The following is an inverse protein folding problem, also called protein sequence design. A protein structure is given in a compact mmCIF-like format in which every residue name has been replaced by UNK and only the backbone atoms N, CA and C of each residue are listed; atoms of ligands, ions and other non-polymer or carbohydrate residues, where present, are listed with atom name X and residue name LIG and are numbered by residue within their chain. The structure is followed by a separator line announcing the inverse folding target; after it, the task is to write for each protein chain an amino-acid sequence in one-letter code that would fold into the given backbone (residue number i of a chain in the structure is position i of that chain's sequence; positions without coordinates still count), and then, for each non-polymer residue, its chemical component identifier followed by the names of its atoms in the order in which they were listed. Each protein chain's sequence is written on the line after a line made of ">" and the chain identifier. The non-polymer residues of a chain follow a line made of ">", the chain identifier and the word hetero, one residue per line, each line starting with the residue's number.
data_IF_898294941476
#
_entry.id   IF_898294941476
#
_cell.length_a   1.000
_cell.length_b   1.000
_cell.length_c   1.000
_cell.angle_alpha   90.00
_cell.angle_beta   90.00
_cell.angle_gamma   90.00
#
_symmetry.space_group_name_H-M   'P 1'
#
loop_
_entity.id
_entity.type
_entity.pdbx_description
1 polymer ?
#
# COMPACT_ATOMS: atom_id res chain seq x y z
N UNK A 1 43.49 11.90 -3.23
CA UNK A 1 41.98 12.98 -3.74
C UNK A 1 41.19 12.76 -2.51
N UNK A 2 41.37 13.80 -1.73
CA UNK A 2 40.26 13.58 -0.47
C UNK A 2 38.74 14.58 -1.09
N UNK A 3 38.03 13.69 -0.98
CA UNK A 3 36.63 14.38 -1.17
C UNK A 3 36.63 15.12 0.64
N UNK A 4 35.93 15.80 0.31
CA UNK A 4 35.55 17.31 1.26
C UNK A 4 34.34 16.69 2.53
N UNK A 5 34.51 16.88 3.97
CA UNK A 5 33.54 16.50 4.31
C UNK A 5 32.54 16.46 4.44
N UNK A 6 32.37 17.58 3.67
CA UNK A 6 30.77 18.46 3.79
C UNK A 6 30.27 17.86 1.98
N UNK A 7 30.47 17.35 1.33
CA UNK A 7 30.09 16.37 0.08
C UNK A 7 28.86 14.87 0.98
N UNK A 8 29.95 14.36 1.99
CA UNK A 8 29.41 13.54 2.56
C UNK A 8 28.02 14.32 3.57
N UNK A 9 28.14 15.25 3.60
CA UNK A 9 27.18 15.57 4.65
C UNK A 9 25.79 16.08 3.86
N UNK A 10 26.02 16.56 2.79
CA UNK A 10 25.30 16.58 1.70
C UNK A 10 24.66 15.99 1.37
N UNK A 11 25.62 14.17 0.89
CA UNK A 11 24.64 13.10 0.16
C UNK A 11 23.65 12.53 1.54
N UNK A 12 24.11 12.54 2.90
CA UNK A 12 23.65 12.13 3.75
C UNK A 12 21.95 12.88 4.38
N UNK A 13 22.49 14.02 3.85
CA UNK A 13 20.97 15.01 4.37
C UNK A 13 19.98 14.27 2.75
N UNK A 14 20.44 14.38 1.65
CA UNK A 14 19.53 13.81 0.57
C UNK A 14 19.46 12.51 0.55
N UNK A 15 19.57 12.04 1.33
CA UNK A 15 19.28 10.33 1.95
C UNK A 15 17.89 9.94 2.80
N UNK A 16 17.61 11.32 3.57
CA UNK A 16 16.95 11.21 4.65
C UNK A 16 15.04 11.55 4.08
N UNK A 17 15.15 12.00 2.85
CA UNK A 17 13.42 11.87 2.27
C UNK A 17 13.32 10.73 1.66
N UNK A 18 13.89 9.76 2.34
CA UNK A 18 13.04 8.66 1.66
C UNK A 18 11.55 8.71 1.60
N UNK A 19 10.95 8.59 0.40
CA UNK A 19 9.69 8.70 -0.15
C UNK A 19 9.17 7.39 0.94
N UNK A 20 8.77 7.55 1.81
CA UNK A 20 8.07 6.73 2.27
C UNK A 20 6.77 6.26 1.64
N UNK A 21 6.28 4.82 0.93
CA UNK A 21 5.07 4.13 0.52
C UNK A 21 4.68 4.43 1.89
N UNK A 22 3.69 5.32 1.91
CA UNK A 22 3.01 4.95 3.20
C UNK A 22 2.02 3.55 3.00
N UNK A 23 2.78 2.78 3.73
CA UNK A 23 1.20 1.77 3.57
C UNK A 23 0.23 2.23 4.04
N UNK A 24 -1.23 1.71 3.49
CA UNK A 24 -2.42 2.16 4.00
C UNK A 24 -2.57 0.87 5.05
N UNK A 25 -3.26 0.82 6.23
CA UNK A 25 -3.45 -0.16 7.11
C UNK A 25 -4.88 0.10 7.36
N UNK A 26 -5.59 -0.67 7.47
CA UNK A 26 -7.36 -0.73 7.77
C UNK A 26 -7.41 -1.51 9.26
N UNK A 27 -7.57 -0.45 9.98
CA UNK A 27 -8.05 -1.61 11.34
C UNK A 27 -9.72 -1.51 11.48
N UNK A 28 -9.72 -2.73 11.79
CA UNK A 28 -11.53 -3.38 12.24
C UNK A 28 -11.37 -3.65 13.79
N UNK A 29 -11.94 -2.84 14.61
CA UNK A 29 -11.77 -3.20 15.78
C UNK A 29 -12.84 -2.48 16.60
N UNK A 30 -13.92 -3.22 17.65
CA UNK A 30 -15.21 -2.31 17.86
C UNK A 30 -14.35 -1.36 18.73
N UNK A 31 -13.53 -1.57 19.71
CA UNK A 31 -13.13 -0.96 21.51
C UNK A 31 -12.22 0.44 20.63
N UNK A 32 -13.70 1.46 20.67
CA UNK A 32 -12.95 2.90 20.04
C UNK A 32 -11.15 2.97 20.65
N UNK A 33 -11.18 2.76 21.81
CA UNK A 33 -9.66 2.97 22.90
C UNK A 33 -8.56 2.32 22.37
N UNK A 34 -8.89 1.23 22.01
CA UNK A 34 -8.39 0.44 21.46
C UNK A 34 -7.54 0.55 19.63
N UNK A 35 -8.62 0.67 18.93
CA UNK A 35 -8.21 1.30 17.79
C UNK A 35 -7.72 2.80 17.41
N UNK A 36 -7.99 3.39 18.34
CA UNK A 36 -7.17 5.03 18.22
C UNK A 36 -5.96 4.56 19.09
N UNK A 37 -5.68 3.72 19.69
CA UNK A 37 -4.47 3.69 20.60
C UNK A 37 -3.84 2.90 19.10
N UNK A 38 -3.88 1.92 18.65
CA UNK A 38 -3.83 0.93 17.31
C UNK A 38 -3.16 1.91 16.02
N UNK A 39 -3.98 2.97 15.83
CA UNK A 39 -3.88 3.87 14.93
C UNK A 39 -2.75 5.06 15.17
N UNK A 40 -2.64 5.59 16.40
CA UNK A 40 -1.75 6.56 16.63
C UNK A 40 -0.60 6.00 16.61
N UNK A 41 -0.29 4.41 16.90
CA UNK A 41 0.92 3.77 17.20
C UNK A 41 1.72 3.64 15.83
N UNK A 42 0.37 3.11 14.73
CA UNK A 42 0.95 2.82 13.51
C UNK A 42 1.26 4.37 12.58
N UNK A 43 0.53 5.43 12.82
CA UNK A 43 0.72 6.79 12.00
C UNK A 43 2.32 7.18 12.91
N UNK A 44 2.77 7.44 14.02
CA UNK A 44 3.93 7.51 14.35
C UNK A 44 4.77 6.93 13.44
N UNK A 45 4.16 5.20 13.46
CA UNK A 45 5.69 4.50 12.57
C UNK A 45 5.47 5.01 10.90
N UNK A 46 5.14 5.83 10.76
CA UNK A 46 5.01 6.15 9.07
C UNK A 46 3.78 5.63 8.38
N UNK A 47 2.67 4.90 8.69
CA UNK A 47 1.94 4.28 8.37
C UNK A 47 0.88 4.90 8.38
N UNK A 48 -0.35 4.98 7.13
CA UNK A 48 -1.39 5.62 6.72
C UNK A 48 -2.70 4.79 7.32
N UNK A 49 -3.40 5.59 7.97
CA UNK A 49 -4.30 4.19 8.46
C UNK A 49 -5.94 4.91 8.90
N UNK A 50 -6.89 3.47 8.49
CA UNK A 50 -8.47 3.87 8.27
C UNK A 50 -8.52 3.25 10.12
N UNK A 51 -9.77 3.70 10.58
CA UNK A 51 -10.06 2.84 12.04
C UNK A 51 -11.30 2.76 11.38
N UNK A 52 -12.23 1.32 11.56
CA UNK A 52 -13.23 1.10 11.51
C UNK A 52 -13.58 0.07 12.90
N UNK A 53 -15.31 0.11 12.44
CA UNK A 53 -15.53 -0.32 14.06
C UNK A 53 -16.38 -2.37 14.13
N UNK A 54 -15.92 -2.60 12.88
CA UNK A 54 -17.04 -3.89 12.70
C UNK A 54 -16.39 -4.14 11.22
N UNK A 55 -16.57 -5.49 10.64
CA UNK A 55 -16.48 -6.08 9.57
C UNK A 55 -17.07 -5.45 8.22
N UNK A 56 -18.26 -5.44 8.55
CA UNK A 56 -18.84 -4.58 7.26
C UNK A 56 -18.59 -3.36 7.23
N UNK A 57 -18.19 -2.43 7.89
CA UNK A 57 -17.43 -0.97 7.51
C UNK A 57 -16.30 -1.39 7.08
N UNK A 58 -15.25 -2.28 7.74
CA UNK A 58 -14.11 -2.49 6.61
C UNK A 58 -14.46 -2.97 5.04
N UNK A 59 -15.14 -4.08 4.63
CA UNK A 59 -15.61 -3.84 3.26
C UNK A 59 -15.90 -2.72 2.88
N UNK A 60 -16.79 -1.86 3.45
CA UNK A 60 -17.23 -1.07 2.75
C UNK A 60 -16.33 0.32 2.73
N UNK A 61 -15.19 0.19 3.40
CA UNK A 61 -13.41 0.97 3.53
C UNK A 61 -13.17 0.43 2.42
N UNK A 62 -13.02 -0.88 1.58
CA UNK A 62 -12.17 -1.68 1.16
C UNK A 62 -13.21 -1.34 -0.44
N UNK A 63 -14.62 -1.22 -0.41
CA UNK A 63 -14.50 -0.75 -1.68
C UNK A 63 -14.46 0.52 -2.45
N UNK A 64 -14.28 1.33 -1.20
CA UNK A 64 -14.22 2.96 -1.79
C UNK A 64 -12.29 3.30 -1.80
N UNK A 65 -11.49 2.27 -1.24
CA UNK A 65 -10.35 2.62 -1.13
C UNK A 65 -9.13 1.12 -1.29
N UNK A 66 -8.33 1.39 -1.27
CA UNK A 66 -7.27 0.59 -1.33
C UNK A 66 -6.24 0.72 0.34
N UNK A 67 -6.61 -0.64 0.53
CA UNK A 67 -5.13 -1.25 1.69
C UNK A 67 -3.88 -2.24 1.49
N UNK A 68 -2.69 -1.89 2.51
CA UNK A 68 -1.73 -2.56 1.97
C UNK A 68 -1.75 -3.74 3.22
N UNK A 69 -2.57 -3.96 3.79
CA UNK A 69 -2.78 -4.56 5.17
C UNK A 69 -4.16 -4.67 5.79
N UNK A 70 -4.58 -5.57 6.72
CA UNK A 70 -5.39 -5.28 7.26
C UNK A 70 -5.13 -6.05 8.65
N UNK A 71 -5.85 -4.87 9.69
CA UNK A 71 -5.43 -5.38 11.62
C UNK A 71 -6.91 -5.63 11.78
N UNK A 72 -7.44 -6.89 12.08
CA UNK A 72 -9.08 -6.88 12.63
C UNK A 72 -9.12 -7.81 13.89
N UNK A 73 -9.84 -7.47 14.82
CA UNK A 73 -10.30 -8.23 15.97
C UNK A 73 -10.82 -9.14 15.23
N UNK A 74 -10.97 -10.52 16.60
CA UNK A 74 -11.98 -11.52 15.78
C UNK A 74 -13.48 -11.19 16.51
N UNK A 75 -13.78 -10.67 17.22
CA UNK A 75 -14.79 -10.54 18.12
C UNK A 75 -15.44 -8.81 17.94
N UNK A 76 -16.04 -8.60 17.00
CA UNK A 76 -16.73 -7.26 16.54
C UNK A 76 -18.23 -7.96 16.24
N UNK A 77 -19.14 -6.96 16.34
CA UNK A 77 -20.40 -6.74 16.14
C UNK A 77 -21.07 -6.97 14.86
N UNK A 78 -21.95 -7.62 14.12
CA UNK A 78 -22.36 -7.85 13.30
C UNK A 78 -21.42 -8.84 12.40
N UNK A 79 -20.47 -7.98 12.15
CA UNK A 79 -19.53 -9.29 10.91
C UNK A 79 -18.08 -8.75 12.00
N UNK A 80 -17.80 -10.62 11.99
CA UNK A 80 -16.50 -10.89 12.54
C UNK A 80 -15.15 -10.60 11.95
N UNK A 81 -14.25 -10.79 12.60
CA UNK A 81 -13.02 -10.73 11.95
C UNK A 81 -12.82 -12.33 11.01
N UNK A 82 -13.29 -13.30 11.00
CA UNK A 82 -13.19 -14.48 10.69
C UNK A 82 -14.44 -14.28 9.30
N UNK A 83 -15.57 -13.82 9.57
CA UNK A 83 -16.42 -13.92 8.27
C UNK A 83 -15.51 -12.67 7.35
N UNK A 84 -15.46 -11.74 8.16
CA UNK A 84 -14.50 -10.61 7.21
C UNK A 84 -13.14 -11.31 5.98
N UNK A 85 -12.48 -11.73 7.01
CA UNK A 85 -11.39 -12.92 6.16
C UNK A 85 -11.88 -13.74 5.42
N UNK A 86 -12.92 -14.88 5.71
CA UNK A 86 -13.68 -15.77 4.63
C UNK A 86 -14.05 -14.71 3.32
N UNK A 87 -14.67 -13.55 3.75
CA UNK A 87 -15.46 -12.80 2.65
C UNK A 87 -14.26 -12.31 1.48
N UNK A 88 -13.15 -11.65 2.23
CA UNK A 88 -11.89 -11.36 1.08
C UNK A 88 -11.24 -12.61 0.60
N UNK A 89 -10.80 -13.66 1.25
CA UNK A 89 -10.65 -14.61 0.34
C UNK A 89 -11.29 -15.11 -1.21
N UNK A 90 -12.68 -15.12 -0.38
CA UNK A 90 -13.76 -15.70 -1.32
C UNK A 90 -13.86 -14.67 -2.29
N UNK A 91 -13.53 -13.32 -2.38
CA UNK A 91 -13.65 -12.56 -3.33
C UNK A 91 -11.89 -12.39 -4.24
N UNK A 92 -11.05 -13.48 -3.97
CA UNK A 92 -10.02 -13.46 -4.31
C UNK A 92 -8.84 -12.25 -3.83
N UNK A 93 -9.20 -11.81 -3.07
CA UNK A 93 -8.42 -10.66 -2.17
C UNK A 93 -7.35 -11.38 -1.41
N UNK A 94 -6.15 -11.06 -1.98
CA UNK A 94 -4.81 -11.69 -0.77
C UNK A 94 -4.17 -10.49 -0.20
N UNK A 95 -5.47 -9.58 0.25
CA UNK A 95 -4.31 -8.69 1.50
C UNK A 95 -4.01 -9.49 2.47
N UNK A 96 -2.64 -8.84 3.08
CA UNK A 96 -2.67 -9.64 4.37
C UNK A 96 -3.42 -9.17 5.41
N UNK A 97 -3.75 -9.93 6.47
CA UNK A 97 -4.51 -10.05 7.57
C UNK A 97 -3.43 -10.59 8.74
N UNK A 98 -3.72 -9.51 9.47
CA UNK A 98 -3.57 -9.87 11.15
C UNK A 98 -4.54 -9.63 12.05
N UNK A 99 -4.84 -10.30 12.92
CA UNK A 99 -5.82 -11.26 13.75
C UNK A 99 -5.38 -10.94 14.97
N UNK A 100 -6.53 -9.95 15.99
CA UNK A 100 -5.94 -9.45 17.10
C UNK A 100 -7.43 -10.30 17.55
N UNK A 101 -7.23 -11.18 19.45
CA UNK A 101 -7.55 -12.47 19.82
C UNK A 101 -7.64 -12.35 21.35
N UNK A 102 -8.47 -12.62 21.75
CA UNK A 102 -8.51 -12.81 23.11
C UNK A 102 -7.96 -14.05 23.82
N UNK A 103 -7.28 -14.35 24.62
CA UNK A 103 -6.28 -15.24 24.90
C UNK A 103 -7.21 -16.99 24.77
N UNK A 104 -8.67 -16.60 25.03
CA UNK A 104 -9.60 -17.96 25.35
C UNK A 104 -9.89 -19.00 23.95
N UNK A 105 -9.50 -17.69 22.78
CA UNK A 105 -9.78 -18.10 21.39
C UNK A 105 -8.78 -18.89 20.98
N UNK A 106 -8.11 -19.84 21.94
CA UNK A 106 -6.66 -20.57 21.57
C UNK A 106 -6.98 -21.92 20.48
N UNK A 107 -8.55 -22.18 20.58
CA UNK A 107 -9.26 -23.13 20.12
C UNK A 107 -9.79 -23.10 18.59
N UNK A 108 -10.26 -21.92 18.76
CA UNK A 108 -10.48 -20.88 17.35
C UNK A 108 -9.40 -20.75 16.66
N UNK A 109 -8.03 -20.47 16.78
CA UNK A 109 -6.86 -20.90 16.19
C UNK A 109 -6.45 -21.98 14.77
N UNK A 110 -7.16 -22.80 15.13
CA UNK A 110 -7.71 -24.21 13.85
C UNK A 110 -8.06 -23.31 13.12
N UNK A 111 -9.20 -23.02 13.63
CA UNK A 111 -10.16 -21.80 12.49
C UNK A 111 -9.53 -20.67 11.88
N UNK A 112 -8.67 -20.19 12.21
CA UNK A 112 -8.19 -19.05 11.82
C UNK A 112 -7.26 -19.54 10.96
N UNK A 113 -6.37 -20.47 11.03
CA UNK A 113 -5.51 -20.96 9.84
C UNK A 113 -6.44 -21.45 8.59
N UNK A 114 -7.07 -22.25 8.92
CA UNK A 114 -8.34 -22.36 7.97
C UNK A 114 -8.88 -21.30 6.85
N UNK A 115 -9.12 -20.08 7.83
CA UNK A 115 -9.68 -19.16 7.45
C UNK A 115 -8.86 -17.83 6.24
N UNK A 116 -7.68 -18.04 6.40
CA UNK A 116 -6.34 -17.84 5.67
C UNK A 116 -5.93 -16.38 6.09
N UNK A 117 -5.60 -16.09 7.34
CA UNK A 117 -5.25 -15.33 8.25
C UNK A 117 -3.70 -15.13 8.08
N UNK A 118 -3.10 -14.33 7.68
CA UNK A 118 -1.02 -14.35 7.71
C UNK A 118 -0.42 -14.07 9.23
N UNK A 119 -1.49 -13.68 10.10
CA UNK A 119 -0.85 -13.64 11.63
C UNK A 119 -1.75 -13.09 12.68
N UNK A 120 -1.46 -13.51 13.41
CA UNK A 120 -2.19 -13.46 15.10
C UNK A 120 -1.72 -12.75 16.07
N UNK A 121 -2.09 -12.15 17.26
CA UNK A 121 -1.56 -11.55 18.42
C UNK A 121 -2.68 -12.19 19.62
N UNK A 122 -2.05 -12.08 20.49
CA UNK A 122 -3.36 -12.25 21.64
C UNK A 122 -3.09 -11.22 22.53
N UNK A 123 -4.43 -10.28 23.05
CA UNK A 123 -4.78 -9.30 23.72
C UNK A 123 -4.11 -9.82 25.19
N UNK A 124 -3.12 -8.67 25.91
CA UNK A 124 -3.50 -7.55 25.58
C UNK A 124 -2.22 -7.45 24.49
N UNK A 125 -2.07 -6.38 23.62
CA UNK A 125 -1.43 -5.96 22.28
C UNK A 125 0.15 -5.85 23.08
N UNK A 126 1.06 -5.68 22.76
CA UNK A 126 1.94 -5.26 22.63
C UNK A 126 2.24 -4.05 21.51
N UNK A 127 2.27 -3.07 21.79
CA UNK A 127 2.34 -2.04 20.30
C UNK A 127 3.38 -2.08 19.63
N UNK A 128 4.80 -2.40 19.92
CA UNK A 128 5.89 -2.25 19.85
C UNK A 128 6.01 -3.79 19.12
N UNK A 129 5.62 -4.64 19.38
CA UNK A 129 5.63 -5.82 18.65
C UNK A 129 4.44 -6.23 17.53
N UNK A 130 2.85 -5.34 17.73
CA UNK A 130 2.39 -4.98 16.56
C UNK A 130 2.97 -4.48 15.50
N UNK A 131 3.89 -3.57 15.78
CA UNK A 131 4.62 -2.23 14.24
C UNK A 131 5.82 -3.45 13.91
N UNK A 132 6.78 -4.09 14.67
CA UNK A 132 7.34 -5.44 14.04
C UNK A 132 6.68 -6.40 12.83
N UNK A 133 5.44 -6.81 13.28
CA UNK A 133 4.78 -7.71 12.78
C UNK A 133 4.50 -7.14 11.85
N UNK A 134 3.63 -6.09 11.84
CA UNK A 134 3.09 -5.33 10.36
C UNK A 134 4.41 -5.51 9.59
N UNK A 135 5.38 -4.68 9.72
CA UNK A 135 6.44 -4.46 8.98
C UNK A 135 6.68 -5.72 8.57
N UNK A 136 6.79 -6.66 9.19
CA UNK A 136 7.34 -8.05 8.64
C UNK A 136 6.17 -8.86 7.49
N UNK A 137 4.87 -8.37 7.94
CA UNK A 137 3.89 -9.17 7.02
C UNK A 137 3.91 -8.17 5.83
N UNK A 138 3.97 -6.93 5.58
CA UNK A 138 3.88 -6.15 4.51
C UNK A 138 5.35 -6.13 3.79
N UNK A 139 6.52 -6.36 4.29
CA UNK A 139 7.79 -6.97 3.43
C UNK A 139 7.24 -8.47 2.70
N UNK A 140 6.52 -9.46 3.50
CA UNK A 140 6.73 -10.54 3.35
C UNK A 140 5.46 -10.27 1.60
N UNK A 141 4.44 -9.94 1.98
CA UNK A 141 3.47 -9.22 0.83
C UNK A 141 4.23 -8.69 -0.14
N UNK A 142 5.39 -7.90 0.14
CA UNK A 142 6.76 -7.55 -1.07
C UNK A 142 7.24 -8.41 -1.29
N UNK A 143 7.77 -9.04 -0.83
CA UNK A 143 8.94 -10.49 -1.23
C UNK A 143 7.91 -11.52 -2.32
N UNK A 144 6.14 -11.63 -1.75
CA UNK A 144 5.72 -12.42 -2.54
C UNK A 144 5.18 -11.39 -3.83
N UNK A 145 5.40 -10.04 -4.40
CA UNK A 145 5.12 -9.78 -5.52
C UNK A 145 6.58 -9.19 -6.08
N UNK A 146 7.94 -9.61 -5.34
CA UNK A 146 9.13 -9.22 -5.81
C UNK A 146 9.25 -7.85 -6.34
N UNK A 147 9.37 -7.17 -5.36
CA UNK A 147 10.01 -5.46 -5.69
C UNK A 147 9.39 -5.13 -6.77
N UNK A 148 9.40 -6.02 -8.27
CA UNK A 148 9.02 -6.57 -9.21
C UNK A 148 7.36 -6.22 -9.79
N UNK A 149 6.92 -5.16 -10.41
CA UNK A 149 5.39 -5.25 -11.39
C UNK A 149 6.09 -5.96 -12.67
N UNK A 150 5.10 -6.77 -12.99
CA UNK A 150 5.40 -7.50 -14.85
C UNK A 150 3.96 -6.92 -15.08
N UNK A 151 4.17 -6.42 -16.25
CA UNK A 151 2.71 -6.14 -16.99
C UNK A 151 3.22 -6.73 -18.34
N UNK A 152 3.07 -8.03 -19.14
CA UNK A 152 3.31 -8.35 -20.40
C UNK A 152 4.82 -8.67 -20.47
N UNK A 153 5.85 -8.37 -21.20
CA UNK A 153 7.00 -8.12 -20.79
C UNK A 153 7.87 -6.67 -20.22
N UNK A 154 6.72 -5.83 -19.95
CA UNK A 154 7.63 -4.62 -19.12
C UNK A 154 7.54 -5.24 -17.58
N UNK A 155 8.68 -4.46 -17.05
CA UNK A 155 9.33 -5.10 -15.49
C UNK A 155 9.22 -3.30 -14.96
N UNK A 156 8.48 -3.38 -13.83
CA UNK A 156 9.04 -2.11 -13.20
C UNK A 156 10.16 -2.88 -12.02
N UNK A 157 11.41 -2.40 -11.78
CA UNK A 157 11.84 -2.60 -10.57
C UNK A 157 11.91 -1.26 -9.16
N UNK A 158 11.71 -1.76 -8.05
CA UNK A 158 11.42 -0.70 -7.40
C UNK A 158 12.43 -0.34 -6.94
N UNK A 159 13.54 -1.24 -6.61
CA UNK A 159 14.53 -1.00 -5.73
C UNK A 159 15.68 -0.13 -6.61
N UNK A 160 16.03 -0.30 -7.90
CA UNK A 160 16.59 0.59 -8.89
C UNK A 160 15.99 1.61 -9.37
N UNK A 161 14.58 1.76 -9.38
CA UNK A 161 13.26 2.71 -9.84
C UNK A 161 13.63 2.88 -11.69
N UNK A 162 14.05 1.20 -11.71
CA UNK A 162 14.15 0.73 -13.28
C UNK A 162 12.99 0.32 -14.16
N UNK A 163 12.29 0.74 -15.21
CA UNK A 163 11.18 -0.20 -15.78
C UNK A 163 11.70 -0.60 -17.30
N UNK A 164 11.82 -1.59 -17.51
CA UNK A 164 12.40 -2.53 -18.61
C UNK A 164 11.44 -2.47 -19.58
N UNK A 165 11.04 -2.27 -20.46
CA UNK A 165 10.16 -2.56 -21.92
C UNK A 165 10.33 -2.60 -23.04
N UNK A 166 10.27 -3.45 -24.19
CA UNK A 166 10.08 -3.32 -25.70
C UNK A 166 12.24 -3.63 -25.43
N UNK A 167 12.62 -4.48 -24.93
CA UNK A 167 14.53 -4.60 -24.86
C UNK A 167 14.88 -2.87 -24.67
N UNK A 168 14.51 -2.25 -24.21
CA UNK A 168 14.71 -1.23 -23.56
C UNK A 168 14.61 -1.24 -22.23
N UNK A 169 15.69 -0.48 -21.26
CA UNK A 169 15.57 0.00 -19.73
C UNK A 169 15.67 1.50 -19.64
N UNK A 170 14.81 1.94 -18.57
CA UNK A 170 15.26 3.44 -18.06
C UNK A 170 15.42 3.44 -16.98
N UNK A 171 15.86 3.89 -16.14
CA UNK A 171 15.98 4.29 -14.59
C UNK A 171 14.79 5.69 -14.75
N UNK A 172 13.96 6.06 -13.73
CA UNK A 172 12.84 6.81 -13.82
C UNK A 172 13.50 7.77 -12.33
N UNK A 173 12.66 9.24 -12.56
CA UNK A 173 12.77 9.89 -11.27
C UNK A 173 11.59 9.37 -10.89
N UNK A 174 12.02 9.51 -9.37
CA UNK A 174 10.89 8.76 -8.04
C UNK A 174 9.69 9.17 -8.32
N UNK A 175 9.49 10.07 -8.81
CA UNK A 175 7.58 10.51 -8.37
C UNK A 175 7.35 9.77 -9.77
N UNK A 176 7.91 9.71 -10.66
CA UNK A 176 7.20 9.43 -11.98
C UNK A 176 7.24 7.87 -12.02
N UNK A 177 8.20 7.19 -11.22
CA UNK A 177 8.04 5.80 -10.78
C UNK A 177 7.15 5.80 -10.59
N UNK A 178 7.09 6.29 -9.09
CA UNK A 178 5.78 6.11 -8.00
C UNK A 178 4.52 6.02 -8.87
N UNK A 179 3.94 6.65 -9.29
CA UNK A 179 3.12 7.51 -10.14
C UNK A 179 2.98 6.53 -11.43
N UNK A 180 3.91 5.84 -12.24
CA UNK A 180 3.62 4.90 -12.84
C UNK A 180 3.30 3.29 -12.30
N UNK A 181 4.12 3.39 -11.64
CA UNK A 181 4.06 1.64 -10.73
C UNK A 181 2.67 1.56 -9.75
N UNK A 182 1.95 3.22 -8.92
CA UNK A 182 1.08 2.68 -8.24
C UNK A 182 -0.47 2.02 -9.73
N UNK A 183 -0.26 2.64 -10.89
CA UNK A 183 -1.42 2.68 -11.27
C UNK A 183 -1.62 1.57 -12.36
N UNK A 184 0.15 1.22 -12.90
CA UNK A 184 -0.28 0.01 -12.99
C UNK A 184 0.05 -1.48 -12.17
N UNK A 185 0.12 -1.43 -10.84
CA UNK A 185 -0.13 -2.36 -9.89
C UNK A 185 -1.79 -2.62 -9.96
N UNK A 186 -2.62 -1.67 -10.29
CA UNK A 186 -3.92 -2.02 -10.51
C UNK A 186 -4.84 -1.33 -11.86
N UNK A 187 -4.17 -2.35 -12.72
CA UNK A 187 -4.62 -2.38 -14.02
C UNK A 187 -6.39 -1.79 -14.24
N UNK A 188 -6.67 -1.02 -15.32
CA UNK A 188 -7.83 -0.67 -15.05
C UNK A 188 -8.57 0.06 -14.32
N UNK A 189 -7.91 0.09 -12.55
CA UNK A 189 -8.95 1.21 -11.45
C UNK A 189 -8.71 2.68 -11.97
N UNK A 190 -9.35 3.51 -12.26
CA UNK A 190 -9.46 5.00 -12.11
C UNK A 190 -8.70 5.26 -11.01
N UNK A 191 -8.06 6.63 -10.72
CA UNK A 191 -7.38 6.89 -9.96
C UNK A 191 -7.00 8.79 -9.53
N UNK A 192 -8.08 9.11 -8.90
CA UNK A 192 -8.64 10.82 -9.74
C UNK A 192 -6.91 11.47 -9.45
N UNK A 193 -6.77 12.23 -9.82
CA UNK A 193 -6.05 13.91 -9.29
C UNK A 193 -4.95 13.83 -8.14
N UNK A 194 -6.26 14.01 -7.40
CA UNK A 194 -6.20 13.88 -5.72
C UNK A 194 -5.76 13.06 -4.91
N UNK A 195 -6.06 11.95 -5.59
CA UNK A 195 -5.73 10.14 -4.71
C UNK A 195 -4.38 10.42 -5.45
N UNK A 196 -4.33 10.38 -6.60
CA UNK A 196 -2.60 10.38 -7.17
C UNK A 196 -1.70 11.48 -6.38
N UNK A 197 -2.11 12.25 -6.23
CA UNK A 197 -1.10 13.71 -5.90
C UNK A 197 -0.83 13.43 -3.88
N UNK A 198 -2.31 12.94 -3.45
CA UNK A 198 -2.04 12.26 -2.02
C UNK A 198 -1.18 11.43 -1.54
N UNK A 199 -1.23 10.25 -2.51
CA UNK A 199 -0.73 9.28 -2.55
C UNK A 199 0.86 9.41 -2.59
N UNK A 200 1.52 10.15 -3.67
CA UNK A 200 2.43 10.43 -4.57
C UNK A 200 3.30 11.47 -3.46
N UNK A 201 2.87 12.50 -3.58
CA UNK A 201 3.01 13.77 -2.94
C UNK A 201 2.75 14.24 -1.16
N UNK A 202 1.98 13.56 -0.74
CA UNK A 202 1.64 13.63 1.07
C UNK A 202 0.46 14.47 0.66
N UNK A 203 -0.11 14.06 2.02
CA UNK A 203 -1.52 15.02 2.12
C UNK A 203 -0.95 17.00 2.30
N UNK A 204 -0.11 16.99 3.27
CA UNK A 204 0.58 18.47 3.28
C UNK A 204 1.21 19.46 2.06
N UNK A 205 1.07 18.80 1.18
CA UNK A 205 1.91 19.21 0.25
C UNK A 205 1.07 20.27 -0.07
N UNK A 206 1.98 21.71 -0.65
CA UNK A 206 1.34 23.14 -1.17
C UNK A 206 1.25 22.63 -2.31
N UNK A 207 2.06 21.39 -3.27
CA UNK A 207 2.33 21.54 -4.68
C UNK A 207 0.57 21.14 -5.46
N UNK A 208 -0.03 21.66 -6.41
CA UNK A 208 -0.61 21.91 -7.24
C UNK A 208 -0.85 20.38 -7.65
N UNK A 209 -2.46 20.49 -7.88
CA UNK A 209 -2.49 18.47 -8.67
C UNK A 209 -2.30 18.52 -9.74
N UNK A 210 -2.07 19.78 -10.71
CA UNK A 210 -1.62 19.66 -11.90
C UNK A 210 0.21 19.32 -12.58
N UNK A 211 0.21 19.48 -11.33
CA UNK A 211 1.94 18.65 -10.79
C UNK A 211 1.45 17.22 -12.06
N UNK A 212 0.26 16.51 -11.46
CA UNK A 212 0.21 14.95 -11.88
C UNK A 212 0.10 14.95 -13.55
N UNK A 213 -0.55 15.93 -13.43
CA UNK A 213 -0.56 16.27 -15.48
C UNK A 213 0.85 16.09 -16.09
N UNK A 214 1.67 16.82 -15.40
CA UNK A 214 2.79 17.41 -15.72
C UNK A 214 3.62 15.86 -15.86
N UNK A 215 4.01 14.94 -14.39
CA UNK A 215 4.51 13.38 -15.11
C UNK A 215 3.71 12.83 -15.66
N UNK A 216 2.63 12.38 -15.62
CA UNK A 216 1.50 11.54 -16.89
C UNK A 216 2.08 11.81 -17.98
N UNK A 217 1.80 13.26 -18.34
CA UNK A 217 3.06 13.51 -19.70
C UNK A 217 4.14 13.23 -20.10
N UNK A 218 4.82 13.34 -19.48
CA UNK A 218 5.94 12.78 -19.57
C UNK A 218 6.23 11.23 -19.58
N UNK A 219 5.32 10.45 -18.70
CA UNK A 219 4.95 8.97 -18.64
C UNK A 219 4.39 8.70 -19.96
N UNK A 220 3.47 9.32 -20.72
CA UNK A 220 3.43 9.01 -22.29
C UNK A 220 4.10 8.83 -23.06
N UNK A 221 5.08 9.98 -22.81
CA UNK A 221 5.95 10.47 -24.24
C UNK A 221 7.33 8.94 -23.90
N UNK A 222 7.35 8.99 -22.85
CA UNK A 222 8.81 8.18 -22.95
C UNK A 222 8.36 6.48 -22.98
N UNK A 223 6.77 5.76 -22.60
CA UNK A 223 5.93 4.96 -22.78
C UNK A 223 5.12 4.51 -24.41
N UNK A 224 5.40 5.54 -25.03
CA UNK A 224 4.94 5.59 -26.30
C UNK A 224 4.75 4.58 -27.24
N UNK A 225 5.63 4.12 -26.90
CA UNK A 225 5.91 2.70 -27.92
C UNK A 225 5.71 1.45 -27.51
N UNK A 226 5.06 1.70 -26.08
CA UNK A 226 4.76 0.47 -25.26
C UNK A 226 3.60 -0.75 -25.62
N UNK A 227 3.72 -1.74 -25.60
CA UNK A 227 3.22 -2.99 -26.21
C UNK A 227 2.59 -3.46 -25.18
N UNK A 228 2.40 -3.06 -24.07
CA UNK A 228 1.96 -4.24 -22.93
C UNK A 228 1.16 -3.16 -22.39
N UNK A 229 1.26 -1.79 -22.13
CA UNK A 229 0.39 -1.10 -21.20
C UNK A 229 0.17 0.29 -22.16
N UNK A 230 -1.07 0.95 -21.54
CA UNK A 230 -1.12 2.37 -21.66
C UNK A 230 -1.73 3.26 -20.27
N UNK A 231 -1.58 5.09 -20.66
CA UNK A 231 -1.90 5.66 -19.76
C UNK A 231 -3.49 6.05 -20.15
N UNK A 232 -4.33 6.40 -20.01
CA UNK A 232 -5.69 6.89 -20.78
C UNK A 232 -6.13 7.14 -19.65
N UNK A 233 -6.52 8.43 -20.19
CA UNK A 233 -7.14 9.95 -19.38
C UNK A 233 -8.71 9.77 -19.26
N UNK A 234 -9.09 9.69 -17.88
CA UNK A 234 -10.25 9.87 -17.75
C UNK A 234 -11.49 11.14 -17.67
N UNK A 235 -11.55 11.73 -18.65
CA UNK A 235 -11.85 13.27 -18.42
C UNK A 235 -12.99 13.19 -17.38
N UNK A 236 -12.61 14.77 -16.34
CA UNK A 236 -13.19 15.05 -15.51
C UNK A 236 -12.79 14.26 -14.25
N UNK A 237 -11.73 13.18 -14.62
CA UNK A 237 -11.60 12.12 -13.63
C UNK A 237 -10.37 12.78 -12.88
N UNK A 238 -9.75 11.53 -13.69
CA UNK A 238 -8.02 11.46 -13.41
C UNK A 238 -7.22 10.57 -14.72
N UNK A 239 -7.03 9.64 -13.93
CA UNK A 239 -6.06 8.27 -14.72
C UNK A 239 -6.17 7.13 -14.22
N UNK A 240 -5.51 5.90 -15.82
CA UNK A 240 -6.04 4.45 -15.25
C UNK A 240 -4.64 3.88 -16.00
N UNK A 241 -3.90 3.10 -15.67
CA UNK A 241 -3.53 2.46 -16.85
C UNK A 241 -4.02 0.90 -17.49
N UNK A 242 -4.36 0.63 -18.49
CA UNK A 242 -4.53 -0.33 -19.08
C UNK A 242 -3.93 -1.16 -19.46
N UNK A 243 -3.49 -2.66 -19.57
CA UNK A 243 -3.39 -3.76 -20.35
C UNK A 243 -3.32 -3.71 -21.96
N UNK A 244 -2.50 -3.80 -22.83
CA UNK A 244 -3.07 -3.91 -24.37
C UNK A 244 -3.11 -5.71 -24.44
#
# INVERSE_FOLDING_TARGET
>A
MIIPADYLKLVVLTFTETVIFMFKILIAEDDNELRQLFSHVLIKNGYSVTGVGNGLEALKALDNGYFDMIISDIMMPGMDGYELVSSLRSAGMNIPVMMITAKEAFDDMRQGFISGTDDYMVKPVNVNEMVLRVGALLRRAQMINDRRLIIGETVMECDSLTVSWNNQSAILPLKEFMLLYKMASFPGRIFTRQQLMDDIWGYDTETDTHTVDVHIGRLRDRFRDSTDFKIVTMRGVGYKVVKL
#
